data_IF_367104581322
#
_entry.id   IF_367104581322
#
_cell.length_a   1.000
_cell.length_b   1.000
_cell.length_c   1.000
_cell.angle_alpha   90.00
_cell.angle_beta   90.00
_cell.angle_gamma   90.00
#
_symmetry.space_group_name_H-M   'P 1'
#
loop_
_entity.id
_entity.type
_entity.pdbx_description
1 polymer ?
#
# COMPACT_ATOMS: atom_id res chain seq x y z
N UNK A 1 -42.17 0.15 17.96
CA UNK A 1 -41.35 0.56 17.32
C UNK A 1 -40.09 -0.25 17.75
N UNK A 2 -39.48 -0.90 16.79
CA UNK A 2 -37.93 -1.61 17.15
C UNK A 2 -36.82 -0.46 16.55
N UNK A 3 -36.02 0.54 17.81
CA UNK A 3 -34.91 1.63 16.89
C UNK A 3 -33.96 0.64 16.59
N UNK A 4 -33.78 0.98 15.33
CA UNK A 4 -32.74 0.37 14.72
C UNK A 4 -31.03 0.56 15.11
N UNK A 5 -30.30 -0.53 15.15
CA UNK A 5 -29.18 -0.54 16.14
C UNK A 5 -28.06 0.40 15.19
N UNK A 6 -27.09 1.17 15.93
CA UNK A 6 -26.32 2.33 15.20
C UNK A 6 -25.65 1.45 15.35
N UNK A 7 -24.69 1.20 13.82
CA UNK A 7 -23.27 0.55 13.70
C UNK A 7 -22.37 1.68 14.13
N UNK A 8 -21.12 0.77 15.00
CA UNK A 8 -20.38 2.14 15.05
C UNK A 8 -18.99 1.46 14.46
N UNK A 9 -18.51 2.50 13.78
CA UNK A 9 -17.51 2.17 13.18
C UNK A 9 -15.83 1.46 13.63
N UNK A 10 -15.02 1.08 13.28
CA UNK A 10 -14.24 0.24 13.48
C UNK A 10 -12.89 1.26 14.20
N UNK A 11 -12.27 1.51 15.24
CA UNK A 11 -11.09 1.78 15.10
C UNK A 11 -9.74 1.59 14.68
N UNK A 12 -9.01 2.86 13.60
CA UNK A 12 -8.23 2.64 12.53
C UNK A 12 -6.99 2.18 13.43
N UNK A 13 -6.22 0.79 13.08
CA UNK A 13 -5.77 0.03 14.06
C UNK A 13 -4.14 0.38 13.31
N UNK A 14 -4.28 1.31 12.49
CA UNK A 14 -2.49 1.73 11.67
C UNK A 14 -2.57 0.60 10.62
N UNK A 15 -3.07 -0.50 10.75
CA UNK A 15 -2.34 -1.97 9.86
C UNK A 15 -3.43 -2.06 8.40
N UNK A 16 -4.82 -1.24 8.77
CA UNK A 16 -5.36 -1.56 7.71
C UNK A 16 -5.38 -0.59 6.83
N UNK A 17 -5.20 -0.82 5.44
CA UNK A 17 -4.85 0.08 4.98
C UNK A 17 -6.16 1.45 4.37
N UNK A 18 -5.79 2.20 4.01
CA UNK A 18 -6.40 3.51 4.39
C UNK A 18 -7.65 3.14 3.15
N UNK A 19 -7.77 3.10 1.82
CA UNK A 19 -9.10 2.21 1.51
C UNK A 19 -9.92 1.27 1.94
N UNK A 20 -9.36 0.60 2.55
CA UNK A 20 -10.51 -0.48 3.22
C UNK A 20 -11.06 0.05 4.16
N UNK A 21 -10.12 0.89 5.27
CA UNK A 21 -10.85 2.19 6.27
C UNK A 21 -12.31 2.98 5.49
N UNK A 22 -11.85 3.29 4.17
CA UNK A 22 -12.51 4.35 3.64
C UNK A 22 -13.81 3.78 3.40
N UNK A 23 -13.60 1.92 2.77
CA UNK A 23 -14.40 1.55 2.27
C UNK A 23 -15.68 1.07 3.42
N UNK A 24 -15.45 0.89 4.50
CA UNK A 24 -16.00 0.15 5.81
C UNK A 24 -16.35 1.17 6.46
N UNK A 25 -15.74 2.90 6.45
CA UNK A 25 -16.70 3.88 6.62
C UNK A 25 -17.49 4.82 6.30
N UNK A 26 -17.45 4.11 4.87
CA UNK A 26 -18.89 4.70 3.49
C UNK A 26 -19.67 4.08 3.85
N UNK A 27 -20.01 2.61 3.84
CA UNK A 27 -20.43 1.48 4.59
C UNK A 27 -21.92 1.52 5.83
N UNK A 28 -20.54 1.89 6.52
CA UNK A 28 -21.21 2.74 8.00
C UNK A 28 -22.19 3.56 7.66
N UNK A 29 -21.24 4.81 7.54
CA UNK A 29 -22.01 5.82 7.37
C UNK A 29 -23.01 5.89 6.29
N UNK A 30 -23.36 5.42 5.44
CA UNK A 30 -24.33 4.92 4.57
C UNK A 30 -25.84 4.34 5.41
N UNK A 31 -25.68 3.28 5.87
CA UNK A 31 -26.63 2.11 6.74
C UNK A 31 -26.79 2.98 7.98
N UNK A 32 -25.88 4.13 8.68
CA UNK A 32 -26.60 4.92 9.81
C UNK A 32 -27.14 5.93 9.08
N UNK A 33 -27.01 6.76 8.17
CA UNK A 33 -28.14 7.22 7.80
C UNK A 33 -27.30 9.20 8.12
N UNK A 34 -25.79 9.12 8.26
CA UNK A 34 -24.86 9.56 9.15
C UNK A 34 -24.68 11.40 7.96
N UNK A 35 -24.59 12.22 8.86
CA UNK A 35 -24.43 13.47 7.71
C UNK A 35 -22.74 13.87 7.68
N UNK A 36 -22.79 14.65 6.97
CA UNK A 36 -21.11 15.01 7.20
C UNK A 36 -20.66 15.62 8.26
N UNK A 37 -21.08 16.47 8.66
CA UNK A 37 -20.72 16.64 10.69
C UNK A 37 -20.73 15.30 11.53
N UNK A 38 -21.33 14.40 10.85
CA UNK A 38 -21.39 13.34 11.99
C UNK A 38 -19.97 12.28 11.54
N UNK A 39 -19.97 12.02 10.37
CA UNK A 39 -19.05 11.39 9.75
C UNK A 39 -17.71 12.24 10.19
N UNK A 40 -17.91 13.74 9.83
CA UNK A 40 -16.31 14.12 10.34
C UNK A 40 -15.94 13.89 11.59
N UNK A 41 -16.90 13.86 12.71
CA UNK A 41 -16.54 13.55 14.28
C UNK A 41 -16.18 12.73 14.16
N UNK A 42 -16.79 11.29 13.69
CA UNK A 42 -16.54 9.82 14.09
C UNK A 42 -15.09 9.65 13.21
N UNK A 43 -14.85 10.18 11.82
CA UNK A 43 -13.29 10.31 11.33
C UNK A 43 -12.50 10.82 12.15
N UNK A 44 -12.73 11.80 12.83
CA UNK A 44 -11.82 12.08 14.08
C UNK A 44 -11.90 11.26 15.03
N UNK A 45 -13.02 10.77 15.78
CA UNK A 45 -12.45 9.59 17.14
C UNK A 45 -12.11 8.29 16.16
N UNK A 46 -12.23 7.31 15.22
CA UNK A 46 -11.79 6.57 14.81
C UNK A 46 -10.41 6.59 14.48
N UNK A 47 -9.82 7.87 14.76
CA UNK A 47 -8.66 8.25 13.72
C UNK A 47 -8.01 9.23 15.02
N UNK A 48 -7.56 8.35 16.14
CA UNK A 48 -7.19 9.41 16.89
C UNK A 48 -5.85 10.34 17.07
N UNK A 49 -4.41 9.78 16.25
CA UNK A 49 -3.60 10.34 15.74
C UNK A 49 -3.75 11.75 14.36
N UNK A 50 -5.01 11.93 13.86
CA UNK A 50 -5.28 12.95 12.95
C UNK A 50 -5.41 14.54 13.87
N UNK A 51 -6.28 14.88 14.70
CA UNK A 51 -6.59 16.04 15.22
C UNK A 51 -4.69 16.67 15.59
N UNK A 52 -3.50 16.26 15.78
CA UNK A 52 -2.20 16.76 16.47
C UNK A 52 -2.24 17.94 15.34
N UNK A 53 -2.40 17.78 13.82
CA UNK A 53 -2.16 18.28 12.84
C UNK A 53 -3.00 18.92 12.23
N UNK A 54 -4.27 18.98 12.84
CA UNK A 54 -5.58 19.73 11.74
C UNK A 54 -6.08 21.34 12.38
N UNK A 55 -6.43 22.53 12.54
CA UNK A 55 -6.34 23.15 13.36
C UNK A 55 -8.17 23.41 13.55
N UNK A 56 -8.23 23.63 15.42
CA UNK A 56 -9.47 22.71 15.54
C UNK A 56 -11.03 23.28 14.86
N UNK A 57 -11.06 24.41 14.40
CA UNK A 57 -11.92 24.97 13.56
C UNK A 57 -12.17 24.37 12.00
N UNK A 58 -11.11 23.49 11.70
CA UNK A 58 -11.25 22.44 10.45
C UNK A 58 -11.75 21.44 10.83
N UNK A 59 -11.91 21.05 12.09
CA UNK A 59 -12.56 19.10 12.51
C UNK A 59 -13.80 19.25 12.26
N UNK A 60 -14.76 20.08 11.92
CA UNK A 60 -15.81 19.47 11.15
C UNK A 60 -16.03 19.58 9.84
N UNK A 61 -14.93 19.62 9.00
CA UNK A 61 -14.85 19.58 7.74
C UNK A 61 -14.84 18.55 7.28
N UNK A 62 -15.45 17.63 6.53
CA UNK A 62 -15.26 16.03 6.19
C UNK A 62 -14.16 16.14 5.26
N UNK A 63 -14.05 17.22 4.18
CA UNK A 63 -13.03 17.14 3.13
C UNK A 63 -11.98 17.38 3.77
N UNK A 64 -11.59 18.34 4.34
CA UNK A 64 -10.04 18.63 5.13
C UNK A 64 -9.52 17.61 5.99
N UNK A 65 -10.44 16.34 6.70
CA UNK A 65 -10.30 15.89 7.49
C UNK A 65 -9.44 14.03 6.80
N UNK A 66 -10.75 13.67 5.57
CA UNK A 66 -10.13 12.77 4.60
C UNK A 66 -9.00 13.10 4.22
N UNK A 67 -8.86 14.92 3.49
CA UNK A 67 -7.65 14.77 2.87
C UNK A 67 -6.74 14.82 3.59
N UNK A 68 -6.09 15.00 4.93
CA UNK A 68 -5.18 14.87 6.40
C UNK A 68 -5.29 13.47 6.51
N UNK A 69 -6.43 12.71 7.12
CA UNK A 69 -6.43 11.02 6.96
C UNK A 69 -5.67 10.24 5.87
N UNK A 70 -5.70 10.84 4.33
CA UNK A 70 -5.46 10.28 3.61
C UNK A 70 -3.37 10.73 3.21
N UNK A 71 -3.47 11.85 3.61
CA UNK A 71 -1.75 12.25 3.49
C UNK A 71 -0.85 11.86 4.79
N UNK A 72 -1.69 11.67 5.71
CA UNK A 72 -1.01 10.76 7.10
C UNK A 72 -0.93 9.14 7.21
N UNK A 73 -1.80 8.67 6.18
CA UNK A 73 -2.34 7.37 6.21
C UNK A 73 -2.10 6.60 4.98
N UNK A 74 -2.65 7.49 3.87
CA UNK A 74 -3.32 7.19 2.76
C UNK A 74 -2.24 6.40 1.39
N UNK A 75 -1.24 6.45 1.65
CA UNK A 75 -0.32 6.22 1.04
C UNK A 75 1.16 6.36 1.02
N UNK A 76 1.69 7.52 1.67
CA UNK A 76 3.19 8.13 1.65
C UNK A 76 4.02 7.30 2.53
N UNK A 77 3.55 7.49 4.02
CA UNK A 77 4.46 5.96 4.40
C UNK A 77 4.92 4.84 4.31
N UNK A 78 3.43 4.29 3.53
CA UNK A 78 3.30 3.03 3.10
C UNK A 78 4.10 2.91 1.56
N UNK A 79 4.16 3.74 1.02
CA UNK A 79 5.05 3.67 0.06
C UNK A 79 6.68 4.01 0.19
N UNK A 80 6.85 4.72 1.39
CA UNK A 80 8.20 5.26 1.32
C UNK A 80 8.32 3.95 2.34
N UNK A 81 7.63 3.31 3.33
CA UNK A 81 7.86 1.61 3.65
C UNK A 81 8.70 0.82 2.54
N UNK A 82 7.91 0.96 1.65
CA UNK A 82 7.74 -0.34 0.92
C UNK A 82 9.17 0.10 -0.08
N UNK A 83 9.18 1.71 -0.48
CA UNK A 83 10.04 2.15 -1.08
C UNK A 83 11.71 1.77 -0.23
N UNK A 84 11.80 1.77 0.91
CA UNK A 84 12.67 0.98 1.67
C UNK A 84 13.21 -0.04 1.96
N UNK A 85 12.24 -1.02 1.68
CA UNK A 85 12.10 -2.45 1.59
C UNK A 85 13.05 -3.02 0.70
N UNK A 86 12.58 -2.57 -0.41
CA UNK A 86 12.83 -2.60 -1.87
C UNK A 86 14.60 -2.22 -2.02
N UNK A 87 15.46 -1.42 -1.15
CA UNK A 87 16.48 -1.12 -0.98
C UNK A 87 17.04 -2.10 -0.27
N UNK A 88 16.81 -2.45 0.68
CA UNK A 88 17.46 -3.60 1.27
C UNK A 88 17.48 -4.92 1.35
N UNK A 89 16.07 -5.19 0.25
CA UNK A 89 15.74 -6.71 0.08
C UNK A 89 17.16 -7.07 -0.79
N UNK A 90 17.15 -8.76 -0.25
CA UNK A 90 18.01 -9.30 -1.13
C UNK A 90 17.69 -10.65 -0.96
N UNK A 91 17.79 -11.32 -2.40
CA UNK A 91 18.11 -12.99 -1.87
C UNK A 91 18.04 -13.87 -0.34
N UNK A 92 17.36 -14.44 0.17
CA UNK A 92 17.77 -15.04 1.54
C UNK A 92 18.26 -16.51 1.14
N UNK A 93 18.21 -17.27 1.88
CA UNK A 93 19.51 -18.38 1.59
C UNK A 93 18.59 -19.43 1.61
N UNK A 94 18.41 -20.53 0.63
CA UNK A 94 17.01 -20.98 0.56
C UNK A 94 15.39 -20.80 0.00
N UNK A 95 15.95 -19.40 -0.09
CA UNK A 95 14.94 -18.58 -0.74
C UNK A 95 13.89 -18.79 -2.60
N UNK A 96 13.52 -19.40 -3.01
CA UNK A 96 13.35 -20.13 -4.60
C UNK A 96 13.23 -18.44 -5.20
N UNK A 97 13.35 -18.29 -6.27
CA UNK A 97 13.99 -17.48 -7.13
C UNK A 97 12.01 -16.55 -7.70
N UNK A 98 10.81 -17.89 -7.49
CA UNK A 98 9.91 -18.02 -7.73
C UNK A 98 9.05 -16.48 -6.24
N UNK A 99 9.49 -17.15 -5.01
CA UNK A 99 8.82 -16.36 -3.95
C UNK A 99 9.65 -15.20 -3.89
N UNK A 100 11.13 -15.13 -4.53
CA UNK A 100 11.68 -12.96 -4.78
C UNK A 100 10.84 -12.78 -5.42
N UNK A 101 10.61 -13.20 -6.68
CA UNK A 101 10.00 -12.69 -7.87
C UNK A 101 8.57 -12.04 -6.94
N UNK A 102 7.76 -12.98 -6.66
CA UNK A 102 6.64 -12.61 -6.33
C UNK A 102 6.55 -11.13 -5.17
N UNK A 103 7.42 -11.59 -3.98
CA UNK A 103 8.40 -10.63 -3.52
C UNK A 103 8.11 -9.40 -4.10
N UNK A 104 8.96 -9.03 -4.92
CA UNK A 104 10.04 -8.18 -5.50
C UNK A 104 8.44 -7.59 -6.51
N UNK A 105 7.19 -8.15 -6.81
CA UNK A 105 6.36 -7.67 -7.85
C UNK A 105 5.21 -7.14 -6.59
N UNK A 106 5.00 -8.10 -5.66
CA UNK A 106 4.52 -7.08 -4.38
C UNK A 106 4.82 -5.84 -3.85
N UNK A 107 6.19 -5.83 -3.16
CA UNK A 107 6.99 -4.91 -3.02
C UNK A 107 6.62 -3.35 -4.02
N UNK A 108 7.08 -3.82 -5.55
CA UNK A 108 7.01 -2.59 -6.38
C UNK A 108 5.61 -1.99 -6.77
N UNK A 109 4.75 -2.83 -6.51
CA UNK A 109 2.98 -2.13 -6.84
C UNK A 109 2.96 -1.59 -5.77
N UNK A 110 3.33 -2.09 -4.42
CA UNK A 110 2.88 -0.97 -3.22
C UNK A 110 3.93 0.45 -3.20
N UNK A 111 5.39 0.13 -3.71
CA UNK A 111 5.98 1.45 -3.43
C UNK A 111 5.92 2.30 -4.61
N UNK A 112 5.27 1.76 -5.81
CA UNK A 112 5.17 2.63 -7.21
C UNK A 112 3.71 2.48 -7.27
N UNK A 113 3.43 2.47 -6.32
CA UNK A 113 1.46 2.35 -6.55
C UNK A 113 0.65 3.64 -7.93
N UNK A 114 1.67 4.89 -8.23
CA UNK A 114 1.35 5.97 -8.70
C UNK A 114 1.40 6.02 -9.87
N UNK A 115 2.50 4.66 -10.36
CA UNK A 115 3.55 4.92 -11.77
C UNK A 115 2.44 4.04 -12.47
N UNK A 116 2.68 4.40 -14.48
CA UNK A 116 2.34 3.12 -15.57
C UNK A 116 2.47 2.06 -14.85
N UNK A 117 1.74 0.98 -15.70
CA UNK A 117 1.91 -0.30 -15.08
C UNK A 117 3.38 -0.56 -16.55
N UNK A 118 3.67 -0.38 -16.91
CA UNK A 118 4.98 -0.66 -18.21
C UNK A 118 6.41 -0.13 -17.22
N UNK A 119 6.40 0.89 -16.82
CA UNK A 119 7.61 1.62 -15.97
C UNK A 119 7.17 0.94 -15.05
N UNK A 120 6.44 0.19 -13.60
CA UNK A 120 6.75 -0.50 -12.85
C UNK A 120 7.34 -1.78 -13.38
N UNK A 121 7.00 -2.56 -14.43
CA UNK A 121 7.46 -4.03 -15.03
C UNK A 121 8.52 -3.82 -15.02
N UNK A 122 8.85 -2.67 -16.24
CA UNK A 122 10.52 -2.62 -16.09
C UNK A 122 11.06 -2.29 -15.23
N UNK A 123 10.95 -1.61 -13.71
CA UNK A 123 11.49 -1.61 -12.52
C UNK A 123 11.75 -2.88 -11.99
N UNK A 124 10.61 -3.66 -11.70
CA UNK A 124 10.47 -5.16 -11.22
C UNK A 124 11.46 -5.61 -11.35
N UNK A 125 11.88 -5.65 -12.71
CA UNK A 125 12.76 -6.17 -13.62
C UNK A 125 14.25 -6.48 -13.28
N UNK A 126 14.69 -5.05 -12.99
CA UNK A 126 15.73 -3.98 -12.99
C UNK A 126 16.25 -4.73 -11.76
N UNK A 127 15.06 -4.52 -10.86
CA UNK A 127 15.42 -4.75 -9.08
C UNK A 127 15.45 -6.25 -8.62
N UNK A 128 14.61 -7.20 -9.42
CA UNK A 128 14.24 -8.26 -8.93
C UNK A 128 16.12 -9.28 -9.68
N UNK A 129 16.72 -8.66 -10.74
CA UNK A 129 17.59 -8.98 -10.94
C UNK A 129 18.90 -8.75 -10.23
N UNK A 130 18.82 -7.79 -9.61
CA UNK A 130 19.78 -6.89 -8.61
C UNK A 130 19.91 -7.56 -7.30
N UNK A 131 18.87 -8.47 -6.59
CA UNK A 131 18.31 -8.76 -5.47
C UNK A 131 18.65 -10.42 -5.35
N UNK A 132 19.02 -11.06 -6.91
CA UNK A 132 19.39 -12.38 -6.68
C UNK A 132 21.16 -12.59 -6.13
N UNK A 133 20.99 -13.35 -5.32
CA UNK A 133 22.22 -14.15 -4.73
C UNK A 133 23.25 -14.67 -5.37
N UNK A 134 22.51 -15.35 -6.03
CA UNK A 134 23.53 -16.15 -6.96
C UNK A 134 24.39 -15.61 -8.37
N UNK A 135 25.49 -15.35 -8.35
CA UNK A 135 26.31 -14.39 -9.49
C UNK A 135 25.97 -14.57 -10.78
N UNK A 136 26.34 -16.06 -10.78
CA UNK A 136 25.84 -16.51 -12.56
C UNK A 136 24.67 -16.17 -12.87
N UNK A 137 23.53 -16.57 -12.50
CA UNK A 137 21.89 -16.58 -12.44
C UNK A 137 21.81 -15.14 -12.65
N UNK A 138 22.70 -14.01 -11.50
CA UNK A 138 22.27 -12.51 -11.92
C UNK A 138 23.08 -11.86 -13.25
N UNK A 139 24.35 -12.78 -13.56
CA UNK A 139 25.06 -11.97 -14.59
C UNK A 139 24.05 -12.21 -16.06
N UNK A 140 23.79 -13.51 -15.78
CA UNK A 140 23.57 -14.31 -17.32
C UNK A 140 22.12 -13.54 -17.54
N UNK A 141 20.86 -13.40 -16.61
CA UNK A 141 19.97 -12.98 -16.29
C UNK A 141 19.62 -11.58 -16.98
N UNK A 142 20.84 -10.71 -16.63
CA UNK A 142 21.30 -8.95 -16.62
C UNK A 142 21.37 -8.65 -17.96
N UNK A 143 22.20 -9.72 -19.02
CA UNK A 143 22.18 -9.61 -20.52
C UNK A 143 21.17 -9.87 -21.49
N UNK A 144 20.16 -9.93 -20.62
CA UNK A 144 18.43 -10.05 -21.72
C UNK A 144 18.02 -9.19 -21.49
N UNK A 145 16.97 -8.66 -22.74
CA UNK A 145 16.32 -7.14 -22.62
C UNK A 145 15.12 -7.92 -22.43
N UNK A 146 14.85 -8.25 -21.31
CA UNK A 146 13.05 -8.76 -21.04
C UNK A 146 12.63 -7.30 -20.07
N UNK A 147 11.16 -6.90 -20.55
CA UNK A 147 10.70 -5.68 -20.30
C UNK A 147 9.84 -6.43 -18.87
N UNK A 148 9.19 -7.44 -18.80
CA UNK A 148 8.64 -8.19 -18.05
C UNK A 148 8.81 -9.33 -17.32
N UNK A 149 8.60 -9.34 -15.55
CA UNK A 149 9.42 -10.15 -14.64
C UNK A 149 9.03 -11.60 -14.50
N UNK A 150 7.70 -12.01 -15.53
CA UNK A 150 7.21 -13.53 -16.01
C UNK A 150 8.51 -14.00 -16.81
N UNK A 151 8.72 -13.31 -17.19
CA UNK A 151 9.98 -13.93 -18.65
C UNK A 151 11.23 -14.25 -18.06
N UNK A 152 11.79 -12.41 -17.47
CA UNK A 152 13.16 -12.73 -16.74
C UNK A 152 12.75 -13.54 -15.34
N UNK A 153 11.24 -14.38 -14.77
CA UNK A 153 11.76 -15.22 -13.90
C UNK A 153 12.17 -16.71 -14.78
N UNK A 154 11.56 -16.93 -15.95
CA UNK A 154 11.50 -18.13 -16.58
C UNK A 154 12.73 -18.55 -17.31
N UNK A 155 13.06 -17.29 -17.59
CA UNK A 155 14.77 -17.81 -17.67
C UNK A 155 15.91 -17.88 -16.83
N UNK A 156 15.64 -17.34 -15.51
CA UNK A 156 16.85 -17.25 -14.64
C UNK A 156 16.45 -18.25 -13.72
N UNK A 157 15.26 -19.25 -13.92
CA UNK A 157 14.91 -20.62 -13.64
C UNK A 157 15.63 -21.40 -14.21
N UNK A 158 16.91 -21.16 -15.31
CA UNK A 158 17.72 -22.46 -16.29
C UNK A 158 18.93 -22.38 -15.39
N UNK A 159 19.11 -21.79 -14.69
CA UNK A 159 20.64 -22.45 -14.20
C UNK A 159 20.07 -22.12 -12.46
#
# INVERSE_FOLDING_TARGET
>A
MFSRPTIVPLTFDLITSWTVLQTQFDVVSSTNGWTDFVKASQLVTTTPRIPQGIAADKLADLITIKKAVKFRFGNIYLTQFYRSELKTRRQKSGESLQVLAANVERIMSLASAECPLDFRDSLAVHFFVDVIRDKETQLSTRLMDFTNLKWTLAYSMKF
#
